data_IF_165024627434
#
_entry.id   IF_165024627434
#
_cell.length_a   1.000
_cell.length_b   1.000
_cell.length_c   1.000
_cell.angle_alpha   90.00
_cell.angle_beta   90.00
_cell.angle_gamma   90.00
#
_symmetry.space_group_name_H-M   'P 1'
#
loop_
_entity.id
_entity.type
_entity.pdbx_description
1 polymer ?
#
# COMPACT_ATOMS: atom_id res chain seq x y z
N UNK A 1 17.60 0.56 58.23
CA UNK A 1 16.14 0.54 57.78
C UNK A 1 15.95 0.66 56.42
N UNK A 2 16.01 -1.08 55.96
CA UNK A 2 15.94 -1.48 55.24
C UNK A 2 14.32 -1.01 54.58
N UNK A 3 14.21 0.45 53.57
CA UNK A 3 13.18 0.82 53.27
C UNK A 3 12.49 -0.04 52.15
N UNK A 4 11.41 -1.09 52.40
CA UNK A 4 10.67 -1.57 51.36
C UNK A 4 10.49 -1.17 50.20
N UNK A 5 11.17 -0.20 49.40
CA UNK A 5 11.19 0.39 48.48
C UNK A 5 10.08 -0.27 47.52
N UNK A 6 8.72 0.46 47.58
CA UNK A 6 7.67 0.23 46.42
C UNK A 6 7.68 0.70 45.87
N UNK A 7 8.52 -0.53 44.32
CA UNK A 7 8.46 0.02 42.81
C UNK A 7 8.07 0.58 42.07
N UNK A 8 6.81 0.45 42.17
CA UNK A 8 5.34 0.62 41.84
C UNK A 8 4.98 2.14 41.27
N UNK A 9 5.53 2.90 42.38
CA UNK A 9 5.32 4.42 41.85
C UNK A 9 6.79 4.49 40.51
N UNK A 10 7.90 4.11 40.99
CA UNK A 10 8.93 4.43 39.37
C UNK A 10 8.74 3.24 38.20
N UNK A 11 7.62 2.23 38.46
CA UNK A 11 6.64 1.99 37.02
C UNK A 11 6.02 2.58 36.67
N UNK A 12 5.04 3.40 37.41
CA UNK A 12 4.32 4.26 36.77
C UNK A 12 4.40 5.63 36.40
N UNK A 13 5.66 6.08 36.54
CA UNK A 13 6.39 7.20 35.85
C UNK A 13 6.93 6.74 35.14
N UNK A 14 7.86 5.81 35.07
CA UNK A 14 8.41 5.15 34.11
C UNK A 14 7.50 4.61 32.50
N UNK A 15 6.19 4.18 32.45
CA UNK A 15 4.98 4.14 31.64
C UNK A 15 4.51 5.20 31.44
N UNK A 16 4.02 6.18 32.64
CA UNK A 16 3.88 7.21 32.37
C UNK A 16 4.88 8.89 30.99
N UNK A 17 5.74 8.43 31.82
CA UNK A 17 6.49 9.41 30.50
C UNK A 17 6.76 8.84 28.92
N UNK A 18 7.14 7.45 28.63
CA UNK A 18 6.97 6.80 27.69
C UNK A 18 5.53 7.27 26.70
N UNK A 19 4.36 6.91 27.84
CA UNK A 19 3.31 7.44 27.07
C UNK A 19 3.08 9.23 26.59
N UNK A 20 3.31 9.54 27.70
CA UNK A 20 3.51 11.21 27.79
C UNK A 20 4.28 11.63 26.17
N UNK A 21 5.56 11.04 25.87
CA UNK A 21 6.14 10.88 24.61
C UNK A 21 5.62 11.09 23.77
N UNK A 22 5.26 9.34 23.69
CA UNK A 22 4.53 8.84 22.67
C UNK A 22 3.20 9.85 21.75
N UNK A 23 2.47 10.07 23.30
CA UNK A 23 1.25 10.99 23.18
C UNK A 23 2.01 12.52 22.45
N UNK A 24 2.82 13.14 22.76
CA UNK A 24 3.18 14.36 22.26
C UNK A 24 3.60 14.10 20.71
N UNK A 25 4.61 13.16 20.44
CA UNK A 25 4.70 13.16 18.77
C UNK A 25 3.70 12.99 17.94
N UNK A 26 2.49 12.18 18.75
CA UNK A 26 1.26 11.62 17.94
C UNK A 26 0.44 13.30 17.93
N UNK A 27 0.71 14.12 18.89
CA UNK A 27 -0.13 15.50 19.09
C UNK A 27 0.39 16.28 18.15
N UNK A 28 2.03 16.60 17.67
CA UNK A 28 2.58 17.52 17.02
C UNK A 28 2.54 16.84 15.75
N UNK A 29 2.08 15.81 15.15
CA UNK A 29 1.55 15.03 14.11
C UNK A 29 3.24 13.76 13.20
N UNK A 30 3.92 13.84 13.95
CA UNK A 30 5.32 13.48 14.02
C UNK A 30 4.84 11.84 13.99
N UNK A 31 3.72 11.40 14.78
CA UNK A 31 3.78 10.01 14.92
C UNK A 31 2.65 9.13 14.06
N UNK A 32 2.97 9.27 12.67
CA UNK A 32 2.79 9.21 11.52
C UNK A 32 2.34 7.59 10.83
N UNK A 33 1.10 7.02 11.76
CA UNK A 33 0.33 5.52 11.44
C UNK A 33 1.27 5.28 10.36
N UNK A 34 1.55 4.47 9.40
CA UNK A 34 1.74 4.09 8.01
C UNK A 34 0.84 3.56 7.66
N UNK A 35 -0.38 4.07 6.80
CA UNK A 35 -1.68 3.55 6.92
C UNK A 35 -1.20 2.41 5.71
N UNK A 36 -1.82 1.14 5.32
CA UNK A 36 -1.71 0.60 3.89
C UNK A 36 -2.08 0.27 3.11
N UNK A 37 -2.65 1.85 2.61
CA UNK A 37 -3.01 2.48 1.84
C UNK A 37 -1.35 3.58 0.82
N UNK A 38 -0.65 3.66 2.18
CA UNK A 38 0.87 4.18 1.53
C UNK A 38 1.54 3.49 1.09
N UNK A 39 1.35 2.09 1.19
CA UNK A 39 2.11 0.60 1.06
C UNK A 39 1.72 0.84 -0.76
N UNK A 40 2.98 0.76 -1.55
CA UNK A 40 3.02 0.89 -2.69
C UNK A 40 2.30 -0.41 -3.42
N UNK A 41 1.55 -1.25 -3.00
CA UNK A 41 0.77 -2.23 -3.31
C UNK A 41 -0.59 -1.62 -4.08
N UNK A 42 -0.72 -0.82 -4.67
CA UNK A 42 -2.29 -0.06 -4.84
C UNK A 42 -3.54 -0.87 -5.21
N UNK A 43 -3.29 -2.15 -5.25
CA UNK A 43 -4.13 -3.31 -5.43
C UNK A 43 -3.65 -4.35 -6.03
N UNK A 44 -3.88 -5.71 -5.32
CA UNK A 44 -3.40 -7.17 -6.06
C UNK A 44 -4.67 -7.47 -6.91
N UNK A 45 -4.20 -7.59 -8.29
CA UNK A 45 -5.51 -7.97 -9.48
C UNK A 45 -5.07 -9.55 -9.37
N UNK A 46 -6.00 -10.50 -9.16
CA UNK A 46 -6.63 -11.58 -10.04
C UNK A 46 -6.27 -12.03 -11.29
N UNK A 47 -5.88 -12.45 -12.17
CA UNK A 47 -5.53 -13.08 -13.40
C UNK A 47 -6.36 -13.98 -13.58
N UNK A 48 -7.66 -13.87 -14.34
CA UNK A 48 -8.45 -15.30 -14.57
C UNK A 48 -8.00 -16.37 -15.71
N UNK A 49 -7.69 -17.34 -15.74
CA UNK A 49 -7.30 -17.72 -17.16
C UNK A 49 -8.99 -18.40 -17.67
N UNK A 50 -8.90 -17.76 -18.78
CA UNK A 50 -9.97 -17.64 -19.92
C UNK A 50 -10.21 -19.28 -20.28
N UNK A 51 -10.61 -20.15 -19.92
CA UNK A 51 -11.01 -21.59 -20.46
C UNK A 51 -11.74 -21.54 -21.97
N UNK A 52 -11.59 -21.95 -22.78
CA UNK A 52 -12.95 -22.01 -24.11
C UNK A 52 -14.04 -22.74 -23.49
N UNK A 53 -15.03 -22.35 -23.55
CA UNK A 53 -16.03 -22.85 -23.08
C UNK A 53 -16.55 -22.97 -21.45
N UNK A 54 -16.10 -22.29 -21.20
CA UNK A 54 -16.69 -21.88 -19.47
C UNK A 54 -16.84 -20.43 -19.01
N UNK A 55 -18.34 -20.25 -18.69
CA UNK A 55 -18.53 -18.92 -18.44
C UNK A 55 -17.77 -18.50 -16.86
N UNK A 56 -16.80 -17.61 -17.69
CA UNK A 56 -16.23 -16.27 -16.38
C UNK A 56 -16.71 -15.66 -16.10
N UNK A 57 -16.87 -16.03 -14.62
CA UNK A 57 -17.98 -15.13 -13.71
C UNK A 57 -17.16 -13.84 -13.31
N UNK A 58 -17.51 -13.11 -13.68
CA UNK A 58 -17.39 -11.30 -13.76
C UNK A 58 -18.55 -10.60 -13.02
N UNK A 59 -18.07 -9.93 -12.16
CA UNK A 59 -19.49 -9.02 -11.42
C UNK A 59 -19.66 -7.61 -12.86
N UNK A 60 -21.14 -7.85 -12.56
CA UNK A 60 -21.50 -6.87 -13.91
C UNK A 60 -20.79 -5.48 -13.59
N UNK A 61 -20.53 -5.37 -11.67
CA UNK A 61 -20.00 -4.00 -11.83
C UNK A 61 -18.73 -3.61 -12.11
N UNK A 62 -18.62 -2.65 -12.87
CA UNK A 62 -17.30 -2.25 -13.01
C UNK A 62 -16.32 -1.94 -11.84
N UNK A 63 -15.51 -2.31 -11.76
CA UNK A 63 -14.02 -2.10 -11.18
C UNK A 63 -13.63 -0.58 -11.56
N UNK A 64 -13.19 0.67 -9.97
CA UNK A 64 -13.20 1.82 -10.31
C UNK A 64 -11.66 2.26 -10.71
N UNK A 65 -10.87 1.33 -11.24
CA UNK A 65 -9.34 1.62 -11.87
C UNK A 65 -9.68 1.43 -13.55
N UNK A 66 -9.12 2.27 -14.17
CA UNK A 66 -9.12 2.18 -15.16
C UNK A 66 -7.72 2.25 -15.97
N UNK A 67 -7.37 1.52 -16.67
CA UNK A 67 -6.01 1.19 -17.26
C UNK A 67 -5.70 1.12 -18.46
N UNK A 68 -4.77 2.01 -18.53
CA UNK A 68 -3.94 2.71 -20.04
C UNK A 68 -2.63 2.63 -20.23
N UNK A 69 -2.43 2.30 -21.35
CA UNK A 69 -1.18 1.89 -22.07
C UNK A 69 -0.43 3.13 -21.89
N UNK A 70 1.25 3.85 -21.15
CA UNK A 70 1.67 4.74 -20.94
C UNK A 70 2.92 4.52 -21.41
N UNK A 71 3.73 4.79 -21.92
CA UNK A 71 5.06 4.69 -22.53
C UNK A 71 5.45 3.06 -22.73
N UNK A 72 4.50 2.12 -23.42
CA UNK A 72 4.72 1.01 -23.20
C UNK A 72 4.26 0.20 -22.35
N UNK A 73 4.32 0.58 -20.81
CA UNK A 73 3.76 0.00 -19.70
C UNK A 73 2.45 0.05 -19.52
N UNK A 74 1.52 -0.46 -18.31
CA UNK A 74 0.17 -0.68 -18.10
C UNK A 74 -0.03 0.23 -17.05
N UNK A 75 -0.75 1.41 -17.03
CA UNK A 75 -0.95 1.89 -15.61
C UNK A 75 -2.27 1.99 -15.36
N UNK A 76 -2.36 1.76 -14.43
CA UNK A 76 -4.23 2.38 -13.68
C UNK A 76 -4.04 3.88 -12.99
N UNK A 77 -5.34 3.97 -13.25
CA UNK A 77 -5.76 4.88 -12.60
C UNK A 77 -7.17 5.04 -11.68
N UNK A 78 -6.77 5.38 -10.25
CA UNK A 78 -8.32 5.52 -9.47
C UNK A 78 -9.28 6.04 -10.37
N UNK A 79 -10.34 5.89 -10.59
CA UNK A 79 -11.34 7.07 -10.78
C UNK A 79 -11.89 7.91 -9.62
N UNK A 80 -12.00 7.30 -8.02
CA UNK A 80 -12.73 7.59 -7.02
C UNK A 80 -11.76 8.47 -6.51
N UNK A 81 -10.37 8.40 -6.32
CA UNK A 81 -9.29 9.08 -5.49
C UNK A 81 -8.70 9.76 -7.01
N UNK A 82 -8.50 10.47 -6.74
CA UNK A 82 -7.80 11.89 -8.00
C UNK A 82 -6.11 12.12 -7.54
N UNK A 83 -5.59 11.19 -7.99
CA UNK A 83 -4.37 11.30 -8.16
C UNK A 83 -3.10 9.72 -7.54
N UNK A 84 -4.09 8.84 -7.01
CA UNK A 84 -3.56 7.38 -7.28
C UNK A 84 -3.38 6.97 -8.78
N UNK A 85 -2.35 7.18 -9.27
CA UNK A 85 -1.51 6.20 -10.89
C UNK A 85 -0.75 4.65 -9.74
N UNK A 86 -0.91 3.88 -10.58
CA UNK A 86 -0.05 2.58 -10.11
C UNK A 86 0.32 2.20 -11.58
N UNK A 87 1.38 1.38 -11.55
CA UNK A 87 2.60 0.61 -12.70
C UNK A 87 1.52 -1.00 -12.47
N UNK A 88 0.83 -1.40 -13.39
CA UNK A 88 1.07 -3.08 -12.82
C UNK A 88 1.74 -4.00 -12.83
N UNK A 89 2.11 -4.69 -11.98
CA UNK A 89 3.48 -5.32 -12.07
C UNK A 89 3.32 -6.94 -11.23
N UNK A 90 4.04 -7.49 -11.91
CA UNK A 90 3.84 -8.71 -11.59
C UNK A 90 4.47 -9.50 -10.20
N UNK A 91 3.93 -10.44 -9.25
CA UNK A 91 4.39 -11.14 -8.43
C UNK A 91 6.04 -10.90 -7.86
N UNK A 92 6.50 -11.04 -9.40
CA UNK A 92 8.35 -10.16 -9.21
C UNK A 92 8.92 -9.23 -9.49
N UNK A 93 8.17 -7.96 -9.46
CA UNK A 93 7.75 -6.63 -9.63
C UNK A 93 8.48 -6.44 -10.08
N UNK A 94 7.68 -7.11 -11.83
CA UNK A 94 7.96 -6.50 -13.30
C UNK A 94 7.08 -5.93 -14.00
N UNK A 95 6.85 -4.88 -14.48
CA UNK A 95 5.57 -4.17 -15.22
C UNK A 95 5.47 -4.63 -16.03
N UNK A 96 3.68 -4.90 -16.20
CA UNK A 96 3.42 -5.40 -17.29
C UNK A 96 3.37 -4.78 -18.22
N UNK A 97 3.80 -5.26 -20.02
CA UNK A 97 3.59 -4.53 -20.93
C UNK A 97 2.79 -4.51 -22.13
N UNK A 98 2.33 -3.17 -22.40
CA UNK A 98 1.27 -3.53 -23.99
C UNK A 98 2.15 -4.02 -25.00
N UNK A 99 1.43 -4.80 -25.96
CA UNK A 99 1.87 -4.98 -27.19
C UNK A 99 1.78 -4.33 -28.03
N UNK A 100 2.43 -3.92 -29.06
CA UNK A 100 2.54 -2.81 -29.76
C UNK A 100 3.11 -1.56 -29.76
N UNK A 101 3.54 -1.00 -28.18
CA UNK A 101 4.40 -0.60 -28.23
C UNK A 101 6.02 -0.91 -27.91
N UNK A 102 7.26 0.01 -28.07
CA UNK A 102 8.52 -0.24 -27.92
C UNK A 102 8.45 0.53 -26.55
N UNK A 103 9.46 -0.34 -25.42
CA UNK A 103 9.52 0.75 -24.43
C UNK A 103 11.19 1.01 -24.91
N UNK A 104 11.53 2.07 -24.24
CA UNK A 104 12.94 2.38 -23.91
C UNK A 104 13.76 1.41 -23.62
N UNK A 105 14.75 0.87 -24.19
CA UNK A 105 15.10 0.36 -23.38
C UNK A 105 16.85 0.33 -22.98
N UNK A 106 16.59 0.07 -21.23
CA UNK A 106 17.87 0.38 -20.50
C UNK A 106 19.47 0.31 -20.96
N UNK A 107 19.70 1.43 -21.76
CA UNK A 107 21.08 1.66 -21.73
C UNK A 107 21.72 1.40 -21.58
N UNK A 108 22.77 0.85 -21.33
CA UNK A 108 23.50 0.01 -20.16
C UNK A 108 24.86 1.01 -20.96
#
# INVERSE_FOLDING_TARGET
>A
MSEERNMIPLILTGIGTIIGTVGCLWFYGYLHFAKPEDALLLSDFTMLKTVPGEDYKVSLTPAAQVAQCIDGVLVMFDTEQKGLSGVLVNNKKQAVRCMGQETPQLQE
#
